data_IF_589836931826
#
_entry.id   IF_589836931826
#
_cell.length_a   1.000
_cell.length_b   1.000
_cell.length_c   1.000
_cell.angle_alpha   90.00
_cell.angle_beta   90.00
_cell.angle_gamma   90.00
#
_symmetry.space_group_name_H-M   'P 1'
#
loop_
_entity.id
_entity.type
_entity.pdbx_description
1 polymer ?
#
# COMPACT_ATOMS: atom_id res chain seq x y z
N UNK A 1 12.68 -1.44 28.14
CA UNK A 1 12.18 -0.59 27.35
C UNK A 1 11.17 -1.31 27.19
N UNK A 2 9.64 -0.57 27.20
CA UNK A 2 8.35 -1.68 27.05
C UNK A 2 8.40 -1.70 25.50
N UNK A 3 8.10 -2.96 25.30
CA UNK A 3 7.89 -3.48 23.97
C UNK A 3 6.40 -3.30 23.41
N UNK A 4 6.10 -1.80 22.83
CA UNK A 4 5.23 -1.85 22.28
C UNK A 4 4.30 -3.02 21.44
N UNK A 5 3.35 -3.90 22.00
CA UNK A 5 2.40 -4.72 21.58
C UNK A 5 2.05 -3.96 19.89
N UNK A 6 2.42 -3.93 18.78
CA UNK A 6 2.00 -3.97 17.68
C UNK A 6 1.07 -4.90 17.08
N UNK A 7 -0.48 -4.41 16.78
CA UNK A 7 -1.13 -5.58 16.35
C UNK A 7 -0.99 -5.86 15.48
N UNK A 8 -0.13 -6.84 14.99
CA UNK A 8 0.59 -7.29 13.38
C UNK A 8 -0.77 -7.60 12.34
N UNK A 9 -1.35 -7.02 11.77
CA UNK A 9 -2.26 -7.54 11.37
C UNK A 9 -1.53 -8.32 9.32
N UNK A 10 -2.95 -9.22 8.98
CA UNK A 10 -2.11 -9.52 8.28
C UNK A 10 -2.13 -8.85 6.74
N UNK A 11 -1.23 -8.96 5.96
CA UNK A 11 -1.14 -8.11 4.63
C UNK A 11 -2.24 -8.16 3.32
N UNK A 12 -2.80 -9.65 3.67
CA UNK A 12 -3.76 -9.95 3.01
C UNK A 12 -5.37 -9.41 2.98
N UNK A 13 -5.35 -9.47 4.64
CA UNK A 13 -6.68 -8.30 4.97
C UNK A 13 -6.42 -7.15 4.91
N UNK A 14 -4.99 -6.38 4.87
CA UNK A 14 -5.15 -4.89 4.48
C UNK A 14 -5.66 -4.46 2.91
N UNK A 15 -4.78 -5.74 2.41
CA UNK A 15 -5.46 -5.34 0.74
C UNK A 15 -6.83 -5.74 0.64
N UNK A 16 -7.45 -6.41 0.92
CA UNK A 16 -8.68 -6.79 0.93
C UNK A 16 -9.64 -5.75 1.21
N UNK A 17 -9.16 -4.90 2.82
CA UNK A 17 -9.64 -3.94 3.46
C UNK A 17 -9.86 -2.63 2.49
N UNK A 18 -8.86 -2.55 1.80
CA UNK A 18 -8.35 -1.68 0.70
C UNK A 18 -9.67 -1.58 -0.68
N UNK A 19 -9.72 -2.95 -0.86
CA UNK A 19 -11.01 -3.26 -2.05
C UNK A 19 -12.03 -3.26 -1.55
N UNK A 20 -12.61 -3.58 -0.52
CA UNK A 20 -14.04 -4.04 0.05
C UNK A 20 -14.46 -1.88 0.49
N UNK A 21 -13.43 -1.51 1.30
CA UNK A 21 -13.88 -0.02 1.23
C UNK A 21 -14.17 1.01 0.10
N UNK A 22 -13.20 0.60 -0.58
CA UNK A 22 -13.84 1.26 -2.32
C UNK A 22 -14.31 1.07 -3.10
N UNK A 23 -14.71 -0.48 -3.06
CA UNK A 23 -15.88 -0.86 -3.62
C UNK A 23 -17.47 -0.49 -3.01
N UNK A 24 -17.41 -0.32 -1.92
CA UNK A 24 -18.50 0.03 -0.69
C UNK A 24 -18.63 1.64 -1.11
N UNK A 25 -17.37 2.71 -1.29
CA UNK A 25 -17.34 3.96 -0.90
C UNK A 25 -17.77 3.99 -2.32
N UNK A 26 -17.46 3.59 -3.76
CA UNK A 26 -17.80 3.34 -5.19
C UNK A 26 -19.40 3.01 -5.35
N UNK A 27 -20.18 2.28 -5.02
CA UNK A 27 -21.94 1.87 -4.93
C UNK A 27 -22.57 3.35 -4.11
N UNK A 28 -22.06 3.42 -2.94
CA UNK A 28 -22.60 4.75 -2.33
C UNK A 28 -22.39 5.59 -2.46
N UNK A 29 -23.44 6.78 -2.89
CA UNK A 29 -23.62 8.41 -3.23
C UNK A 29 -23.55 9.04 -1.89
N UNK A 30 -24.30 8.04 -0.64
CA UNK A 30 -24.36 9.07 0.38
C UNK A 30 -23.32 9.50 1.40
N UNK A 31 -23.29 11.08 1.29
CA UNK A 31 -22.52 11.39 2.01
C UNK A 31 -22.05 10.74 3.89
N UNK A 32 -23.19 10.85 4.32
CA UNK A 32 -22.60 10.19 5.20
C UNK A 32 -22.06 8.67 5.64
N UNK A 33 -22.27 7.82 4.39
CA UNK A 33 -21.49 6.51 4.56
C UNK A 33 -20.23 6.78 3.96
N UNK A 34 -19.81 7.60 3.49
CA UNK A 34 -18.50 8.38 2.95
C UNK A 34 -17.83 8.50 4.65
N UNK A 35 -18.24 9.37 5.25
CA UNK A 35 -18.23 10.15 6.41
C UNK A 35 -17.76 8.83 7.63
N UNK A 36 -18.72 7.83 7.50
CA UNK A 36 -18.40 6.86 8.40
C UNK A 36 -17.29 5.66 8.11
N UNK A 37 -17.07 5.44 6.98
CA UNK A 37 -16.15 4.77 6.52
C UNK A 37 -14.78 5.29 6.58
N UNK A 38 -14.32 6.75 6.42
CA UNK A 38 -13.20 7.24 6.14
C UNK A 38 -12.92 7.35 7.29
N UNK A 39 -13.85 7.83 8.42
CA UNK A 39 -13.25 8.02 9.98
C UNK A 39 -13.19 6.36 10.48
N UNK A 40 -13.90 5.24 10.20
CA UNK A 40 -13.14 4.09 10.52
C UNK A 40 -11.90 3.80 10.09
N UNK A 41 -11.53 3.95 8.77
CA UNK A 41 -10.15 4.04 8.11
C UNK A 41 -8.83 4.87 9.27
N UNK A 42 -9.60 6.32 9.47
CA UNK A 42 -8.55 6.81 10.38
C UNK A 42 -8.66 6.64 11.71
N UNK A 43 -9.49 5.96 12.57
CA UNK A 43 -9.13 4.74 13.50
C UNK A 43 -8.91 3.43 13.69
N UNK A 44 -9.30 3.24 12.94
CA UNK A 44 -7.97 1.96 12.62
C UNK A 44 -6.12 2.20 12.95
N UNK A 45 -5.64 3.34 11.64
CA UNK A 45 -4.76 3.44 11.38
C UNK A 45 -3.88 4.61 13.00
N UNK A 46 -5.27 4.95 13.90
CA UNK A 46 -4.36 5.67 15.51
C UNK A 46 -4.37 4.62 16.15
N UNK A 47 -5.24 3.24 16.05
CA UNK A 47 -5.16 2.04 17.05
C UNK A 47 -3.58 1.54 16.74
N UNK A 48 -3.49 1.99 15.19
CA UNK A 48 -2.19 1.03 15.08
C UNK A 48 -0.94 2.21 14.94
N UNK A 49 -1.12 3.51 16.07
CA UNK A 49 -0.25 4.00 16.47
C UNK A 49 0.48 5.17 15.38
N UNK A 50 -0.43 5.33 14.47
CA UNK A 50 0.26 6.00 13.18
C UNK A 50 -0.96 7.67 13.83
N UNK A 51 -0.97 8.47 14.69
CA UNK A 51 -1.58 9.31 14.88
C UNK A 51 -1.09 10.83 14.26
N UNK A 52 0.25 10.97 14.25
CA UNK A 52 0.28 11.75 13.00
C UNK A 52 -0.15 11.49 11.79
N UNK A 53 0.08 10.60 11.17
CA UNK A 53 -0.29 10.93 9.93
C UNK A 53 -1.95 10.74 9.74
N UNK A 54 -2.64 10.14 10.94
CA UNK A 54 -4.33 10.48 10.78
C UNK A 54 -4.53 11.89 10.72
N UNK A 55 -3.90 12.19 11.46
CA UNK A 55 -4.41 14.08 11.60
C UNK A 55 -4.50 14.32 10.19
N UNK A 56 -2.88 14.23 9.60
CA UNK A 56 -2.90 14.94 8.14
C UNK A 56 -4.10 14.56 7.07
N UNK A 57 -4.44 13.33 7.16
CA UNK A 57 -5.23 12.84 6.16
C UNK A 57 -6.63 13.72 6.83
N UNK A 58 -6.99 13.44 7.83
CA UNK A 58 -8.32 14.28 8.45
C UNK A 58 -8.61 15.49 7.98
N UNK A 59 -7.36 16.47 8.34
CA UNK A 59 -7.56 17.89 7.66
C UNK A 59 -7.50 17.79 6.46
N UNK A 60 -6.97 17.49 5.39
CA UNK A 60 -7.17 16.99 3.84
C UNK A 60 -8.79 16.53 3.73
N UNK A 61 -9.15 15.71 4.26
CA UNK A 61 -10.55 15.62 4.28
C UNK A 61 -11.80 16.53 4.53
N UNK A 62 -11.60 17.22 5.60
CA UNK A 62 -12.02 18.24 6.08
C UNK A 62 -11.89 19.65 5.39
N UNK A 63 -10.59 19.49 4.52
CA UNK A 63 -10.99 20.77 3.22
C UNK A 63 -11.60 20.73 1.97
N UNK A 64 -11.23 19.25 2.14
CA UNK A 64 -12.16 18.84 0.16
C UNK A 64 -13.59 18.90 0.94
N UNK A 65 -14.22 18.39 2.26
CA UNK A 65 -15.74 17.96 2.38
C UNK A 65 -16.01 19.78 2.68
N UNK A 66 -15.25 20.87 3.21
CA UNK A 66 -15.96 22.52 3.33
C UNK A 66 -15.46 22.76 1.69
N UNK A 67 -14.67 22.13 0.69
CA UNK A 67 -14.59 22.78 -0.68
C UNK A 67 -16.03 22.65 -1.35
N UNK A 68 -16.44 20.85 -1.31
CA UNK A 68 -17.54 20.82 -1.71
C UNK A 68 -18.85 21.47 -1.34
N UNK A 69 -19.18 21.57 -0.19
CA UNK A 69 -19.88 22.43 1.15
C UNK A 69 -20.54 23.31 0.17
N UNK A 70 -18.93 24.45 0.03
CA UNK A 70 -19.06 25.57 -0.54
C UNK A 70 -19.13 25.81 -1.95
N UNK A 71 -19.10 25.25 -2.48
CA UNK A 71 -18.81 25.12 -4.40
C UNK A 71 -20.54 24.62 -4.84
N UNK A 72 -21.02 23.58 -3.97
CA UNK A 72 -22.48 22.82 -3.95
C UNK A 72 -23.38 24.00 -4.30
N UNK A 73 -23.79 25.41 -3.63
CA UNK A 73 -24.58 25.79 -3.67
C UNK A 73 -24.51 27.12 -4.84
N UNK A 74 -23.03 27.14 -5.83
CA UNK A 74 -22.39 27.74 -6.64
C UNK A 74 -22.38 27.24 -7.92
N UNK A 75 -23.12 26.06 -8.15
CA UNK A 75 -23.05 24.98 -9.42
C UNK A 75 -23.11 25.67 -10.64
N UNK A 76 -23.43 27.09 -10.86
CA UNK A 76 -23.32 27.38 -12.07
C UNK A 76 -22.51 28.27 -12.79
N UNK A 77 -21.39 27.12 -13.84
CA UNK A 77 -20.40 27.35 -14.60
C UNK A 77 -20.28 25.68 -15.02
N UNK A 78 -19.09 25.60 -16.14
CA UNK A 78 -18.07 24.57 -16.18
C UNK A 78 -17.05 24.19 -15.23
N UNK A 79 -16.65 25.48 -14.83
CA UNK A 79 -15.52 25.13 -14.22
C UNK A 79 -15.85 24.57 -12.85
N UNK A 80 -17.07 25.24 -11.91
CA UNK A 80 -17.35 25.07 -10.72
C UNK A 80 -17.78 23.32 -10.97
N UNK A 81 -19.02 22.93 -11.55
CA UNK A 81 -18.64 21.64 -12.15
C UNK A 81 -17.79 20.59 -11.75
N UNK A 82 -16.29 20.95 -13.12
CA UNK A 82 -15.28 20.56 -13.35
C UNK A 82 -14.38 19.92 -11.96
N UNK A 83 -14.41 21.55 -11.14
CA UNK A 83 -13.66 21.31 -9.58
C UNK A 83 -14.75 20.23 -8.48
N UNK A 84 -16.05 20.46 -8.75
CA UNK A 84 -16.61 19.57 -7.95
C UNK A 84 -16.25 17.88 -8.08
N UNK A 85 -16.43 17.72 -9.33
CA UNK A 85 -16.00 16.38 -10.09
C UNK A 85 -14.65 15.86 -9.53
N UNK A 86 -13.52 16.83 -9.75
CA UNK A 86 -12.19 16.30 -8.89
C UNK A 86 -12.30 15.81 -7.81
N UNK A 87 -12.94 17.08 -6.65
CA UNK A 87 -13.18 17.38 -5.23
C UNK A 87 -13.80 15.62 -4.81
N UNK A 88 -14.39 15.17 -5.55
CA UNK A 88 -15.73 14.08 -5.00
C UNK A 88 -14.50 12.85 -5.48
N UNK A 89 -14.11 13.20 -6.65
CA UNK A 89 -12.95 11.77 -6.99
C UNK A 89 -11.93 11.34 -6.40
N UNK A 90 -10.90 12.87 -5.97
CA UNK A 90 -9.89 12.82 -4.99
C UNK A 90 -10.58 12.39 -3.51
N UNK A 91 -11.49 12.77 -2.95
CA UNK A 91 -11.99 12.40 -1.97
C UNK A 91 -12.86 10.97 -1.68
N UNK A 92 -13.34 10.17 -3.07
CA UNK A 92 -13.50 8.89 -2.66
C UNK A 92 -12.49 7.65 -3.27
N UNK A 93 -10.95 8.56 -3.45
CA UNK A 93 -9.50 7.67 -3.32
C UNK A 93 -8.71 8.02 -2.13
N UNK A 94 -9.23 8.98 -1.24
CA UNK A 94 -8.75 9.02 -0.14
C UNK A 94 -7.94 7.69 1.08
N UNK A 95 -9.27 6.65 0.92
CA UNK A 95 -9.58 5.81 1.42
C UNK A 95 -8.08 4.81 1.42
N UNK A 96 -8.24 4.86 -0.27
CA UNK A 96 -7.01 4.12 -0.92
C UNK A 96 -5.89 4.81 -0.25
N UNK A 97 -5.41 6.09 -0.23
CA UNK A 97 -3.55 6.70 0.24
C UNK A 97 -3.99 6.31 1.49
N UNK A 98 -5.02 6.25 2.63
CA UNK A 98 -4.94 6.23 3.96
C UNK A 98 -4.57 4.67 4.15
N UNK A 99 -4.85 3.74 3.43
CA UNK A 99 -4.76 2.05 3.80
C UNK A 99 -3.40 2.18 3.06
N UNK A 100 -3.46 2.67 2.25
CA UNK A 100 -2.11 2.29 0.86
C UNK A 100 -0.73 2.70 1.72
N UNK A 101 -1.00 4.16 2.42
CA UNK A 101 0.09 4.18 3.31
C UNK A 101 0.36 3.65 4.55
N UNK A 102 -0.75 2.88 5.09
CA UNK A 102 -0.61 2.06 6.11
C UNK A 102 0.08 0.98 6.37
N UNK A 103 -0.24 -0.07 4.84
CA UNK A 103 0.23 -1.21 4.47
C UNK A 103 1.73 -0.60 4.29
N UNK A 104 2.63 0.82 3.19
CA UNK A 104 4.09 0.72 2.75
C UNK A 104 4.47 0.78 4.11
N UNK A 105 3.80 1.54 4.89
CA UNK A 105 4.79 1.76 6.43
C UNK A 105 5.53 0.26 7.18
N UNK A 106 4.04 -0.19 7.54
CA UNK A 106 4.08 -1.28 8.32
C UNK A 106 4.12 -2.79 7.89
N UNK A 107 4.53 -2.58 6.68
CA UNK A 107 4.60 -4.21 5.75
C UNK A 107 5.82 -4.29 5.32
N UNK A 108 6.19 -5.26 6.14
CA UNK A 108 7.90 -5.36 5.16
C UNK A 108 7.93 -6.21 3.99
N UNK A 109 8.94 -5.98 2.91
CA UNK A 109 8.90 -6.17 1.69
C UNK A 109 8.82 -8.56 1.95
N UNK A 110 9.21 -8.63 2.56
CA UNK A 110 9.49 -9.73 3.42
C UNK A 110 7.57 -10.56 3.21
N UNK A 111 7.15 -10.28 3.73
CA UNK A 111 5.61 -10.11 4.50
C UNK A 111 4.57 -10.33 3.02
N UNK A 112 5.29 -9.39 1.87
CA UNK A 112 4.53 -8.86 0.73
C UNK A 112 4.68 -10.29 0.11
N UNK A 113 6.03 -10.83 -0.05
CA UNK A 113 6.56 -11.49 -0.92
C UNK A 113 5.64 -12.80 -0.19
N UNK A 114 5.22 -13.44 1.07
CA UNK A 114 5.02 -14.41 1.64
C UNK A 114 3.56 -14.57 1.29
N UNK A 115 3.25 -13.42 1.40
CA UNK A 115 1.60 -13.41 0.81
C UNK A 115 1.14 -13.54 -0.61
N UNK A 116 2.00 -12.84 -1.20
CA UNK A 116 1.99 -13.32 -2.93
C UNK A 116 1.93 -14.97 -3.33
N UNK A 117 3.01 -15.85 -2.07
CA UNK A 117 3.57 -16.94 -2.30
C UNK A 117 1.46 -17.84 -2.28
N UNK A 118 0.92 -17.19 -1.13
CA UNK A 118 0.19 -17.52 -0.69
C UNK A 118 -1.32 -17.29 -1.31
N UNK A 119 -1.14 -16.50 -2.01
CA UNK A 119 -2.28 -16.21 -3.26
C UNK A 119 -2.10 -16.92 -4.45
N UNK A 120 -1.56 -18.35 -4.47
CA UNK A 120 -0.87 -19.09 -5.45
C UNK A 120 -0.66 -18.19 -6.98
N UNK A 121 -0.19 -16.87 -6.75
CA UNK A 121 0.71 -16.34 -8.17
C UNK A 121 2.11 -17.14 -8.15
N UNK A 122 1.67 -17.32 -9.80
CA UNK A 122 2.96 -18.31 -10.41
C UNK A 122 4.47 -18.24 -9.79
N UNK A 123 5.01 -19.19 -9.96
CA UNK A 123 6.51 -18.92 -9.07
C UNK A 123 7.13 -18.29 -9.59
N UNK A 124 7.26 -18.67 -11.94
CA UNK A 124 7.91 -17.71 -12.31
C UNK A 124 7.72 -16.05 -12.02
N UNK A 125 6.82 -15.26 -11.33
CA UNK A 125 6.73 -13.84 -10.44
C UNK A 125 7.30 -13.77 -9.40
N UNK A 126 7.11 -14.50 -8.59
CA UNK A 126 7.35 -14.58 -7.04
C UNK A 126 9.18 -14.38 -6.84
N UNK A 127 9.63 -15.17 -7.95
CA UNK A 127 11.24 -15.31 -7.50
C UNK A 127 11.90 -14.37 -7.88
N UNK A 128 11.68 -13.80 -8.65
CA UNK A 128 12.33 -12.78 -9.54
C UNK A 128 12.21 -11.46 -8.42
N UNK A 129 10.48 -10.87 -8.29
CA UNK A 129 9.88 -10.13 -7.35
C UNK A 129 10.72 -10.10 -5.97
N UNK A 130 11.26 -11.51 -5.44
CA UNK A 130 11.62 -11.65 -3.83
C UNK A 130 13.08 -11.09 -4.23
N UNK A 131 13.92 -11.39 -5.27
CA UNK A 131 15.09 -10.92 -5.72
C UNK A 131 14.77 -9.36 -6.13
N UNK A 132 14.87 -9.02 -6.84
CA UNK A 132 14.47 -7.66 -6.96
C UNK A 132 14.26 -6.49 -5.64
N UNK A 133 13.16 -7.29 -4.34
CA UNK A 133 12.88 -6.11 -3.40
C UNK A 133 14.68 -6.89 -2.58
N UNK A 134 14.94 -7.91 -2.75
CA UNK A 134 16.17 -7.80 -1.79
C UNK A 134 17.95 -7.21 -2.13
N UNK A 135 17.64 -7.18 -3.60
CA UNK A 135 18.80 -6.35 -4.16
C UNK A 135 18.53 -4.98 -4.93
N UNK A 136 17.18 -4.85 -4.37
CA UNK A 136 16.84 -3.14 -4.55
C UNK A 136 17.55 -2.05 -3.79
N UNK A 137 17.86 -2.51 -2.15
CA UNK A 137 18.56 -1.43 -1.11
C UNK A 137 20.43 -1.86 -2.03
N UNK A 138 20.78 -2.77 -2.22
CA UNK A 138 22.07 -3.33 -3.11
C UNK A 138 22.43 -2.19 -3.96
N UNK A 139 21.42 -2.11 -5.06
CA UNK A 139 21.40 -1.35 -6.53
C UNK A 139 21.67 0.09 -5.86
N UNK A 140 21.20 0.85 -4.48
CA UNK A 140 20.92 2.15 -4.05
C UNK A 140 22.14 2.45 -3.90
N UNK A 141 22.74 1.61 -2.90
CA UNK A 141 24.03 1.85 -2.36
C UNK A 141 25.29 1.44 -3.48
N UNK A 142 25.12 0.89 -4.46
CA UNK A 142 26.06 0.58 -5.55
C UNK A 142 26.24 1.95 -6.48
N UNK A 143 24.71 2.36 -6.96
CA UNK A 143 24.94 3.45 -7.35
C UNK A 143 25.50 4.80 -6.61
N UNK A 144 24.80 4.87 -5.33
CA UNK A 144 26.17 5.82 -4.64
C UNK A 144 27.87 5.69 -4.78
N UNK A 145 27.97 4.34 -4.40
CA UNK A 145 29.84 3.91 -4.65
C UNK A 145 30.05 4.14 -6.06
N UNK A 146 29.46 4.22 -7.19
CA UNK A 146 30.08 4.67 -8.32
C UNK A 146 30.11 6.03 -8.14
N UNK A 147 29.19 6.47 -8.05
CA UNK A 147 29.06 8.07 -7.84
C UNK A 147 29.97 8.64 -7.51
N UNK A 148 30.12 8.12 -6.07
CA UNK A 148 31.75 8.80 -5.08
C UNK A 148 32.90 8.26 -5.99
N UNK A 149 32.78 6.92 -6.80
CA UNK A 149 34.15 6.37 -7.06
C UNK A 149 34.50 7.63 -8.56
N UNK A 150 33.66 7.85 -9.31
CA UNK A 150 33.51 9.03 -10.36
C UNK A 150 33.86 10.14 -9.60
N UNK A 151 33.45 10.80 -8.85
CA UNK A 151 33.49 11.80 -8.32
C UNK A 151 35.39 11.92 -7.95
N UNK A 152 35.50 10.84 -7.15
CA UNK A 152 37.15 11.09 -6.68
C UNK A 152 38.23 10.55 -7.97
N UNK A 153 37.41 10.44 -9.18
CA UNK A 153 38.26 10.56 -10.49
C UNK A 153 38.43 11.98 -10.86
N UNK A 154 37.81 12.62 -10.94
CA UNK A 154 37.45 14.24 -11.11
C UNK A 154 36.64 14.26 -12.74
N UNK A 155 36.00 13.00 -12.34
CA UNK A 155 35.25 12.69 -13.92
C UNK A 155 33.68 13.67 -13.54
N UNK A 156 33.32 14.10 -14.70
CA UNK A 156 31.99 14.65 -14.58
C UNK A 156 30.89 13.83 -14.70
N UNK A 157 30.13 13.50 -13.24
CA UNK A 157 29.12 12.69 -13.26
C UNK A 157 27.76 12.71 -14.08
N UNK A 158 28.27 12.33 -15.33
CA UNK A 158 26.38 12.05 -16.33
C UNK A 158 26.18 10.43 -15.88
N UNK A 159 24.73 10.13 -16.32
CA UNK A 159 23.80 8.87 -16.37
C UNK A 159 24.62 7.92 -16.92
N UNK A 160 25.17 7.80 -17.62
CA UNK A 160 26.26 6.55 -19.01
C UNK A 160 27.10 6.45 -17.90
N UNK A 161 27.66 6.89 -17.45
CA UNK A 161 28.88 6.99 -16.64
C UNK A 161 28.32 5.85 -15.12
N UNK A 162 27.10 6.02 -14.91
CA UNK A 162 26.84 5.12 -13.65
C UNK A 162 25.89 4.47 -14.31
N UNK A 163 25.08 3.64 -15.14
CA UNK A 163 24.28 3.25 -15.76
C UNK A 163 25.22 1.95 -16.67
N UNK A 164 26.16 1.91 -17.24
CA UNK A 164 26.70 1.16 -17.92
C UNK A 164 27.46 0.00 -16.50
N UNK A 165 28.14 0.86 -15.96
CA UNK A 165 28.49 0.15 -15.11
C UNK A 165 27.86 -1.17 -13.83
N UNK A 166 26.78 -0.09 -13.67
CA UNK A 166 25.17 -0.40 -12.70
C UNK A 166 24.85 -2.07 -13.33
N UNK A 167 24.66 -1.65 -14.43
CA UNK A 167 23.81 -2.27 -15.34
C UNK A 167 24.58 -4.09 -15.47
N UNK A 168 26.13 -3.81 -15.95
CA UNK A 168 27.12 -4.89 -16.01
C UNK A 168 27.08 -5.28 -14.96
N UNK A 169 27.64 -5.05 -13.58
CA UNK A 169 27.16 -5.43 -12.30
C UNK A 169 25.61 -6.44 -11.97
N UNK A 170 24.67 -5.66 -12.44
CA UNK A 170 23.57 -6.30 -12.23
C UNK A 170 23.22 -7.76 -13.47
N UNK A 171 23.57 -7.58 -14.48
CA UNK A 171 23.96 -8.64 -15.54
C UNK A 171 24.82 -9.78 -14.42
N UNK A 172 25.79 -9.68 -14.75
CA UNK A 172 26.92 -10.59 -13.20
C UNK A 172 25.92 -11.50 -12.35
N UNK A 173 25.32 -10.41 -11.61
CA UNK A 173 24.96 -10.67 -10.79
C UNK A 173 23.44 -11.77 -10.69
N UNK A 174 22.76 -11.40 -11.59
CA UNK A 174 21.71 -12.16 -12.49
C UNK A 174 22.38 -13.23 -13.16
N UNK A 175 23.39 -13.87 -13.42
CA UNK A 175 23.51 -15.25 -13.27
C UNK A 175 24.44 -15.73 -12.45
N UNK A 176 25.20 -15.24 -11.41
CA UNK A 176 25.51 -15.60 -9.99
C UNK A 176 24.53 -16.15 -9.45
N UNK A 177 22.98 -15.67 -9.71
CA UNK A 177 22.36 -16.01 -8.81
C UNK A 177 21.16 -16.77 -9.69
N UNK A 178 21.40 -17.10 -10.89
CA UNK A 178 20.83 -18.06 -11.77
C UNK A 178 21.09 -19.19 -11.32
N UNK A 179 22.70 -19.30 -11.17
CA UNK A 179 23.46 -20.61 -10.99
C UNK A 179 23.17 -20.85 -9.82
N UNK A 180 23.32 -20.31 -8.66
CA UNK A 180 22.96 -20.02 -7.18
C UNK A 180 22.01 -21.12 -6.91
N UNK A 181 20.85 -20.60 -7.74
CA UNK A 181 19.41 -21.08 -7.65
C UNK A 181 19.17 -22.71 -8.25
N UNK A 182 19.76 -22.70 -9.15
CA UNK A 182 19.14 -23.61 -9.95
C UNK A 182 20.47 -24.82 -9.10
N UNK A 183 21.81 -24.97 -8.54
CA UNK A 183 22.55 -25.69 -7.74
C UNK A 183 21.58 -25.91 -6.47
N UNK A 184 20.49 -25.18 -6.05
CA UNK A 184 19.84 -25.01 -4.96
C UNK A 184 18.57 -25.72 -5.41
N UNK A 185 18.46 -26.32 -6.62
CA UNK A 185 17.13 -27.14 -6.88
C UNK A 185 16.18 -26.64 -7.03
N UNK A 186 16.17 -25.04 -7.27
CA UNK A 186 14.63 -24.38 -7.65
C UNK A 186 14.07 -25.19 -8.81
N UNK A 187 14.55 -26.09 -9.94
CA UNK A 187 14.05 -26.57 -10.93
C UNK A 187 13.45 -28.10 -10.27
N UNK A 188 13.52 -28.25 -8.78
CA UNK A 188 12.96 -29.42 -8.13
C UNK A 188 11.27 -29.85 -8.97
N UNK A 189 11.61 -30.57 -9.17
CA UNK A 189 9.72 -30.96 -9.85
C UNK A 189 8.83 -31.42 -8.47
N UNK A 190 9.08 -31.05 -7.26
CA UNK A 190 8.85 -31.24 -5.73
C UNK A 190 7.82 -30.35 -5.43
N UNK A 191 6.82 -30.13 -4.66
CA UNK A 191 6.28 -28.87 -4.51
C UNK A 191 6.96 -28.31 -3.44
N UNK A 192 7.71 -26.73 -3.65
CA UNK A 192 8.50 -26.25 -2.62
C UNK A 192 7.54 -25.35 -1.93
N UNK A 193 8.21 -25.51 -0.47
CA UNK A 193 7.68 -25.62 0.61
C UNK A 193 7.93 -23.65 0.83
N UNK A 194 7.44 -22.87 1.77
CA UNK A 194 7.04 -21.57 2.27
C UNK A 194 8.11 -21.38 3.80
N UNK A 195 9.53 -20.91 4.06
CA UNK A 195 9.33 -20.66 5.36
C UNK A 195 8.81 -19.82 6.42
N UNK A 196 7.85 -18.80 5.64
CA UNK A 196 6.86 -17.48 6.17
C UNK A 196 5.19 -17.89 6.27
N UNK A 197 5.20 -18.84 7.56
CA UNK A 197 4.00 -19.02 7.85
C UNK A 197 3.26 -18.32 8.14
N UNK A 198 2.92 -16.98 7.11
CA UNK A 198 1.36 -16.44 7.33
C UNK A 198 0.07 -17.03 7.80
N UNK A 199 -0.40 -16.83 9.19
CA UNK A 199 -1.52 -17.52 9.54
C UNK A 199 -2.30 -16.23 9.78
N UNK A 200 -3.76 -16.44 9.86
CA UNK A 200 -5.00 -15.37 9.71
C UNK A 200 -4.45 -15.16 11.60
N UNK A 201 -5.04 -13.94 11.80
CA UNK A 201 -4.59 -13.97 13.45
C UNK A 201 -6.26 -13.39 13.68
N UNK A 202 -6.67 -13.63 15.46
CA UNK A 202 -8.13 -12.81 15.47
C UNK A 202 -8.24 -11.74 15.31
N UNK A 203 -7.04 -10.44 15.93
CA UNK A 203 -6.97 -9.63 14.93
C UNK A 203 -7.53 -9.17 13.82
N UNK A 204 -7.32 -10.29 12.38
CA UNK A 204 -8.18 -9.78 11.02
C UNK A 204 -9.52 -9.90 11.40
N UNK A 205 -9.77 -11.05 12.34
CA UNK A 205 -11.12 -11.10 11.81
C UNK A 205 -12.15 -10.18 12.73
N UNK A 206 -11.46 -9.80 13.99
CA UNK A 206 -11.93 -8.43 14.71
C UNK A 206 -12.42 -7.19 13.49
N UNK A 207 -11.06 -6.88 12.97
CA UNK A 207 -11.60 -5.49 11.92
C UNK A 207 -12.49 -6.29 10.72
N UNK A 208 -12.35 -7.21 10.25
CA UNK A 208 -13.57 -7.54 9.64
C UNK A 208 -15.09 -7.56 9.97
N UNK A 209 -15.38 -8.16 11.06
CA UNK A 209 -16.33 -7.90 11.89
C UNK A 209 -16.33 -6.42 12.26
N UNK A 210 -15.49 -5.28 12.56
CA UNK A 210 -15.70 -3.83 12.66
C UNK A 210 -16.10 -3.19 11.45
N UNK A 211 -15.91 -3.84 10.44
CA UNK A 211 -15.72 -2.78 9.30
C UNK A 211 -17.09 -3.76 8.52
N UNK A 212 -17.37 -4.92 9.09
CA UNK A 212 -18.62 -5.01 8.29
C UNK A 212 -19.76 -4.59 8.88
N UNK A 213 -19.32 -4.48 10.19
CA UNK A 213 -20.59 -3.97 11.30
C UNK A 213 -20.78 -2.28 10.86
N UNK A 214 -19.77 -1.72 10.84
CA UNK A 214 -19.95 -0.47 10.41
C UNK A 214 -20.74 -0.30 8.83
N UNK A 215 -20.28 -0.90 7.92
CA UNK A 215 -21.03 -1.14 6.62
C UNK A 215 -22.50 -1.26 6.82
N UNK A 216 -22.51 -2.35 7.41
CA UNK A 216 -23.94 -3.14 7.76
C UNK A 216 -25.20 -1.78 8.31
N UNK A 217 -24.39 -0.88 9.28
CA UNK A 217 -24.90 -0.24 10.03
C UNK A 217 -25.32 1.22 9.54
N UNK A 218 -24.02 1.69 8.54
CA UNK A 218 -24.45 2.43 7.62
C UNK A 218 -25.69 2.27 6.55
N UNK A 219 -25.31 1.29 6.16
CA UNK A 219 -26.62 0.49 4.72
C UNK A 219 -28.28 1.00 5.66
N UNK A 220 -27.99 0.23 6.68
CA UNK A 220 -29.42 0.20 7.63
C UNK A 220 -30.03 1.59 8.14
N UNK A 221 -29.03 2.39 8.43
CA UNK A 221 -29.14 4.24 8.86
C UNK A 221 -29.90 4.67 6.88
N UNK A 222 -29.18 4.70 6.14
CA UNK A 222 -29.50 4.95 4.27
C UNK A 222 -30.84 4.27 4.56
N UNK A 223 -30.96 2.78 4.91
CA UNK A 223 -32.30 2.52 4.40
C UNK A 223 -33.76 2.56 5.43
N UNK A 224 -33.53 3.29 6.74
CA UNK A 224 -34.36 3.74 7.77
C UNK A 224 -34.52 4.77 7.29
N UNK A 225 -33.73 6.16 6.63
CA UNK A 225 -34.25 6.94 5.83
C UNK A 225 -34.09 8.33 6.94
N UNK A 226 -33.72 7.94 7.98
CA UNK A 226 -32.83 8.51 8.88
C UNK A 226 -32.05 9.84 8.73
N UNK A 227 -31.61 9.82 7.16
CA UNK A 227 -30.15 10.00 6.60
C UNK A 227 -30.07 10.46 5.25
#
# INVERSE_FOLDING_TARGET
MMEKREVKFDLRTKFMLILVVNLFLLLSHSVIFELVLIFGCLLLITIDGQAKSAFHFLIVFLIMLGIDQLLTPYINGFFFTLVSFITVALRKFLPCFILGKWILTKTEVSEFVAVMWKLRLPQTAIIPLSVVFRYFPTIKEEWASIRAAMKMRGIHVSLEHIMVPLLMSAVNVSEELSAAALCRGLDSPEPHTSLVQVRFRFSDVLVWCITGALAIAAIILKGVGIL
#
